data_IF_173445743717
#
_entry.id   IF_173445743717
#
_cell.length_a   1.000
_cell.length_b   1.000
_cell.length_c   1.000
_cell.angle_alpha   90.00
_cell.angle_beta   90.00
_cell.angle_gamma   90.00
#
_symmetry.space_group_name_H-M   'P 1'
#
loop_
_entity.id
_entity.type
_entity.pdbx_description
1 polymer ?
#
# COMPACT_ATOMS: atom_id res chain seq x y z
N UNK A 1 17.06 19.98 11.07
CA UNK A 1 17.78 19.92 10.08
C UNK A 1 16.48 20.53 9.06
N UNK A 2 16.64 21.74 8.17
CA UNK A 2 15.67 22.70 7.59
C UNK A 2 16.36 21.28 6.19
N UNK A 3 14.85 20.72 5.30
CA UNK A 3 15.52 19.99 4.38
C UNK A 3 15.23 21.19 3.19
N UNK A 4 16.37 21.79 2.80
CA UNK A 4 16.48 22.45 1.52
C UNK A 4 16.41 22.13 0.27
N UNK A 5 15.29 22.83 0.03
CA UNK A 5 14.23 22.61 -1.44
C UNK A 5 15.02 22.05 -2.60
N UNK A 6 14.86 20.70 -3.24
CA UNK A 6 15.68 20.04 -4.13
C UNK A 6 15.61 21.05 -5.58
N UNK A 7 16.66 21.78 -5.80
CA UNK A 7 16.33 22.66 -6.82
C UNK A 7 16.10 21.50 -8.36
N UNK A 8 14.80 21.55 -8.61
CA UNK A 8 14.75 20.83 -9.65
C UNK A 8 14.89 21.82 -11.03
N UNK A 9 16.13 20.79 -11.59
CA UNK A 9 16.30 21.29 -13.52
C UNK A 9 14.87 21.77 -14.17
N UNK A 10 15.05 23.01 -14.52
CA UNK A 10 14.02 23.18 -15.25
C UNK A 10 13.73 23.01 -16.68
N UNK A 11 14.87 22.31 -17.02
CA UNK A 11 14.76 21.14 -18.52
C UNK A 11 14.20 20.26 -18.63
N UNK A 12 13.51 19.87 -17.74
CA UNK A 12 12.53 18.22 -17.61
C UNK A 12 11.84 17.93 -18.76
N UNK A 13 11.23 19.17 -19.25
CA UNK A 13 10.20 19.48 -20.52
C UNK A 13 10.54 19.11 -21.63
N UNK A 14 12.07 19.63 -21.79
CA UNK A 14 11.90 19.78 -23.41
C UNK A 14 12.37 18.23 -23.63
N UNK A 15 11.88 18.03 -25.54
CA UNK A 15 12.02 16.85 -25.88
C UNK A 15 12.97 17.09 -26.82
N UNK A 16 13.62 15.71 -26.85
CA UNK A 16 14.82 15.25 -27.57
C UNK A 16 15.09 15.37 -28.87
N UNK A 17 15.78 16.43 -29.35
CA UNK A 17 16.15 16.67 -30.61
C UNK A 17 17.50 16.49 -31.43
N UNK A 18 17.14 16.14 -32.32
CA UNK A 18 18.44 14.72 -33.21
C UNK A 18 18.96 15.72 -33.57
N UNK A 19 18.23 16.16 -34.72
CA UNK A 19 18.53 17.09 -35.63
C UNK A 19 18.10 18.41 -35.79
N UNK A 20 19.18 19.44 -35.36
CA UNK A 20 18.72 20.79 -35.29
C UNK A 20 17.40 21.23 -34.72
N UNK A 21 16.14 21.66 -34.98
CA UNK A 21 14.99 22.08 -34.93
C UNK A 21 14.21 20.89 -34.62
N UNK A 22 14.15 19.48 -35.21
CA UNK A 22 13.46 18.66 -35.36
C UNK A 22 13.48 17.47 -34.54
N UNK A 23 12.90 17.30 -33.35
CA UNK A 23 12.10 15.94 -32.46
C UNK A 23 12.39 14.62 -32.89
N UNK A 24 13.59 13.98 -32.14
CA UNK A 24 13.13 12.07 -32.08
C UNK A 24 11.52 11.85 -32.51
N UNK A 25 10.53 12.02 -32.17
CA UNK A 25 9.11 11.91 -32.13
C UNK A 25 8.95 12.52 -33.79
N UNK A 26 9.18 13.30 -34.47
CA UNK A 26 9.15 13.96 -35.85
C UNK A 26 9.49 13.41 -36.53
N UNK A 27 10.69 12.52 -36.53
CA UNK A 27 11.31 11.53 -37.55
C UNK A 27 10.63 10.41 -37.32
N UNK A 28 10.80 10.00 -36.38
CA UNK A 28 9.32 8.55 -36.25
C UNK A 28 8.54 8.42 -37.26
N UNK A 29 7.52 9.92 -36.94
CA UNK A 29 6.36 10.32 -37.77
C UNK A 29 6.25 10.22 -39.22
N UNK A 30 7.31 11.00 -39.50
CA UNK A 30 7.71 11.05 -41.32
C UNK A 30 8.23 9.45 -41.78
N UNK A 31 9.29 9.27 -41.01
CA UNK A 31 9.89 7.81 -41.64
C UNK A 31 8.58 6.80 -41.72
N UNK A 32 7.91 6.90 -40.58
CA UNK A 32 6.64 5.62 -40.49
C UNK A 32 5.50 6.39 -41.71
N UNK A 33 5.11 7.64 -42.21
CA UNK A 33 4.38 8.05 -42.72
C UNK A 33 4.96 8.05 -44.60
N UNK A 34 6.34 8.45 -44.52
CA UNK A 34 6.80 8.12 -45.87
C UNK A 34 7.38 6.95 -46.26
N UNK A 35 7.66 6.00 -45.64
CA UNK A 35 7.78 4.72 -45.36
C UNK A 35 6.48 3.60 -46.06
N UNK A 36 5.33 4.26 -45.32
CA UNK A 36 3.89 3.60 -45.70
C UNK A 36 3.80 3.87 -47.05
N UNK A 37 3.77 5.71 -47.47
CA UNK A 37 3.50 6.15 -49.02
C UNK A 37 4.63 5.92 -50.03
N UNK A 38 5.80 5.43 -49.68
CA UNK A 38 6.86 4.48 -50.27
C UNK A 38 6.25 3.22 -51.08
N UNK A 39 5.71 3.04 -49.61
CA UNK A 39 5.13 0.95 -49.67
C UNK A 39 4.39 1.10 -51.42
N UNK A 40 3.05 2.01 -50.88
CA UNK A 40 2.08 1.63 -51.88
C UNK A 40 2.26 2.30 -53.30
N UNK A 41 3.43 3.45 -52.93
CA UNK A 41 4.15 4.10 -54.41
C UNK A 41 4.69 2.69 -55.25
N UNK A 42 5.47 1.56 -54.72
CA UNK A 42 6.43 0.90 -55.16
C UNK A 42 5.42 -0.84 -55.78
N UNK A 43 3.86 -0.73 -55.02
CA UNK A 43 3.20 -1.68 -55.07
C UNK A 43 2.51 -0.99 -56.48
N UNK A 44 2.03 0.44 -56.57
CA UNK A 44 1.26 0.73 -57.24
C UNK A 44 1.84 0.65 -58.77
N UNK A 45 3.60 0.76 -58.56
CA UNK A 45 4.28 0.85 -59.79
C UNK A 45 4.90 -0.41 -60.40
N UNK A 46 4.60 -1.51 -59.61
CA UNK A 46 4.62 -3.22 -60.18
C UNK A 46 3.35 -3.41 -60.80
N UNK A 47 2.23 -2.49 -60.65
CA UNK A 47 1.14 -3.33 -61.12
C UNK A 47 0.30 -2.38 -62.59
N UNK A 48 1.31 -1.96 -62.84
CA UNK A 48 1.10 -0.70 -64.40
C UNK A 48 1.50 0.44 -64.35
N UNK A 49 1.26 0.94 -65.37
CA UNK A 49 1.51 2.11 -66.00
C UNK A 49 0.65 3.15 -64.89
N UNK A 50 1.41 4.14 -63.74
CA UNK A 50 1.43 4.99 -62.98
C UNK A 50 0.82 6.56 -63.48
N UNK A 51 -0.64 6.40 -63.22
CA UNK A 51 -1.50 8.03 -63.88
C UNK A 51 -1.07 9.27 -62.56
N UNK A 52 -1.13 10.04 -63.33
CA UNK A 52 -0.79 11.29 -62.31
C UNK A 52 -1.46 11.39 -60.99
N UNK A 53 -3.06 10.82 -60.84
CA UNK A 53 -4.19 10.72 -59.99
C UNK A 53 -3.87 9.51 -59.12
N UNK A 54 -3.15 8.50 -59.39
CA UNK A 54 -2.64 7.36 -58.95
C UNK A 54 -1.06 8.13 -58.19
N UNK A 55 -0.37 8.81 -58.54
CA UNK A 55 0.57 9.59 -57.93
C UNK A 55 0.11 10.12 -57.02
N UNK A 56 -0.42 11.06 -56.56
CA UNK A 56 -1.48 11.92 -55.60
C UNK A 56 -1.91 11.01 -54.46
N UNK A 57 -2.40 9.74 -55.10
CA UNK A 57 -3.21 8.41 -54.04
C UNK A 57 -1.77 8.38 -52.80
N UNK A 58 -0.58 7.78 -54.20
CA UNK A 58 0.06 7.27 -53.21
C UNK A 58 0.99 8.36 -51.89
N UNK A 59 1.35 9.37 -52.37
CA UNK A 59 2.02 10.03 -51.78
C UNK A 59 1.00 10.59 -50.23
N UNK A 60 -0.39 10.67 -50.41
CA UNK A 60 -0.94 11.05 -49.95
C UNK A 60 -0.92 11.31 -48.57
N UNK A 61 -0.50 9.77 -47.61
CA UNK A 61 -0.42 9.36 -46.46
C UNK A 61 1.07 9.99 -46.37
N UNK A 62 1.93 10.44 -46.68
CA UNK A 62 3.73 10.66 -47.04
C UNK A 62 2.99 12.26 -46.41
N UNK A 63 2.16 13.09 -47.27
CA UNK A 63 1.72 14.34 -47.00
C UNK A 63 0.97 14.62 -45.78
N UNK A 64 0.26 13.87 -45.36
CA UNK A 64 -0.31 13.34 -43.68
C UNK A 64 0.12 13.43 -42.88
N UNK A 65 1.74 12.58 -42.71
CA UNK A 65 2.63 12.17 -42.12
C UNK A 65 3.51 13.75 -41.52
N UNK A 66 3.52 14.57 -42.77
CA UNK A 66 4.50 15.95 -42.87
C UNK A 66 3.90 16.99 -41.61
N UNK A 67 2.58 16.70 -42.31
CA UNK A 67 1.34 17.61 -41.42
C UNK A 67 1.10 17.11 -40.14
N UNK A 68 1.40 16.15 -39.49
CA UNK A 68 1.03 15.29 -38.48
C UNK A 68 2.34 15.95 -37.15
N UNK A 69 3.49 15.76 -38.05
CA UNK A 69 5.01 16.30 -37.37
C UNK A 69 5.06 17.33 -37.10
N UNK A 70 4.82 18.07 -37.89
CA UNK A 70 5.03 19.88 -37.80
C UNK A 70 4.10 20.80 -37.40
N UNK A 71 3.17 20.56 -37.58
CA UNK A 71 1.13 21.43 -37.35
C UNK A 71 1.56 21.31 -35.79
N UNK A 72 1.08 22.33 -35.23
CA UNK A 72 1.70 22.36 -33.74
C UNK A 72 -0.18 23.58 -33.78
N UNK A 73 -1.30 23.28 -33.23
CA UNK A 73 -2.67 24.28 -32.39
C UNK A 73 -2.24 24.64 -31.25
N UNK A 74 -2.07 25.45 -30.91
CA UNK A 74 -2.28 26.10 -29.43
C UNK A 74 -0.94 25.14 -28.33
N UNK A 75 -0.16 25.03 -29.27
CA UNK A 75 1.14 24.39 -28.74
C UNK A 75 1.01 22.78 -28.35
N UNK A 76 0.31 21.91 -29.06
CA UNK A 76 -0.24 20.70 -29.50
C UNK A 76 -0.06 20.48 -30.97
N UNK A 77 0.80 19.06 -30.81
CA UNK A 77 0.77 18.36 -31.65
C UNK A 77 -0.42 18.48 -32.52
N UNK A 78 -0.44 17.93 -33.89
CA UNK A 78 -1.88 17.78 -34.63
C UNK A 78 -2.25 16.56 -34.15
N UNK A 79 -0.79 15.30 -34.62
CA UNK A 79 -1.45 14.04 -34.48
C UNK A 79 -1.61 13.88 -32.73
N UNK A 80 -1.33 14.32 -31.48
CA UNK A 80 -1.67 14.55 -30.05
C UNK A 80 -3.41 15.01 -30.51
N UNK A 81 -3.36 15.73 -31.06
CA UNK A 81 -5.11 16.66 -30.70
C UNK A 81 -5.91 15.16 -31.59
N UNK A 82 -5.85 14.67 -33.19
CA UNK A 82 -5.91 13.44 -33.87
C UNK A 82 -6.57 12.25 -32.75
N UNK A 83 -5.34 12.33 -31.70
CA UNK A 83 -5.47 11.16 -30.68
C UNK A 83 -6.25 11.46 -29.47
N UNK A 84 -6.42 12.77 -29.04
CA UNK A 84 -7.54 13.44 -28.04
C UNK A 84 -9.01 13.30 -28.56
N UNK A 85 -9.04 13.59 -29.83
CA UNK A 85 -10.41 13.70 -30.40
C UNK A 85 -10.69 12.01 -30.41
N UNK A 86 -10.05 11.42 -30.91
CA UNK A 86 -10.36 9.59 -30.81
C UNK A 86 -10.47 9.30 -29.02
N UNK A 87 -9.86 9.38 -28.36
CA UNK A 87 -10.11 9.56 -26.67
C UNK A 87 -11.53 9.94 -26.43
N UNK A 88 -11.94 11.10 -26.53
CA UNK A 88 -13.12 11.51 -26.39
C UNK A 88 -14.40 10.86 -26.54
N UNK A 89 -13.99 10.11 -27.66
CA UNK A 89 -15.40 8.85 -28.41
C UNK A 89 -15.17 7.88 -27.59
N UNK A 90 -13.80 7.64 -26.89
CA UNK A 90 -14.26 6.43 -26.11
C UNK A 90 -14.61 6.91 -24.43
N UNK A 91 -14.54 8.41 -23.81
CA UNK A 91 -14.69 8.92 -22.96
C UNK A 91 -15.96 9.36 -22.60
N UNK A 92 -16.85 9.07 -21.97
CA UNK A 92 -18.32 9.51 -21.27
C UNK A 92 -18.21 10.74 -21.07
N UNK A 93 -19.02 11.85 -21.94
CA UNK A 93 -18.83 13.32 -21.68
C UNK A 93 -19.53 13.78 -20.64
N UNK A 94 -20.32 12.93 -19.91
CA UNK A 94 -20.79 13.78 -18.36
C UNK A 94 -20.00 13.28 -17.23
N UNK A 95 -19.22 13.82 -16.82
CA UNK A 95 -18.66 14.00 -15.49
C UNK A 95 -19.31 14.06 -14.27
N UNK A 96 -19.83 12.56 -13.90
CA UNK A 96 -20.35 12.48 -12.60
C UNK A 96 -19.23 12.68 -11.46
N UNK A 97 -19.75 13.35 -10.12
CA UNK A 97 -18.92 12.80 -9.14
C UNK A 97 -19.05 11.55 -8.34
N UNK A 98 -18.35 10.56 -8.33
CA UNK A 98 -18.60 9.72 -7.35
C UNK A 98 -17.61 9.11 -6.41
N UNK A 99 -18.27 8.84 -5.19
CA UNK A 99 -17.56 8.81 -4.16
C UNK A 99 -16.48 7.53 -5.01
N UNK A 100 -14.91 7.62 -5.10
CA UNK A 100 -14.14 6.89 -5.17
C UNK A 100 -14.27 6.03 -4.46
N UNK A 101 -15.03 4.62 -4.17
CA UNK A 101 -14.80 3.77 -2.91
C UNK A 101 -13.10 3.03 -3.10
N UNK A 102 -12.31 4.15 -2.13
CA UNK A 102 -10.85 3.39 -2.19
C UNK A 102 -10.78 1.94 -2.04
N UNK A 103 -9.42 2.00 -2.35
CA UNK A 103 -8.66 0.25 -2.43
C UNK A 103 -8.60 -0.05 -0.89
N UNK A 104 -9.85 -1.10 -0.88
CA UNK A 104 -9.48 -1.76 0.50
C UNK A 104 -8.32 -2.51 0.59
N UNK A 105 -7.25 -2.00 1.32
CA UNK A 105 -6.13 -2.94 1.74
C UNK A 105 -6.66 -3.57 3.01
N UNK A 106 -6.55 -4.96 2.75
CA UNK A 106 -6.81 -5.69 3.85
C UNK A 106 -5.55 -5.69 4.24
N UNK A 107 -5.14 -5.42 5.43
CA UNK A 107 -3.60 -6.10 5.93
C UNK A 107 -3.92 -7.22 6.74
N UNK A 108 -3.58 -8.20 5.91
CA UNK A 108 -3.62 -9.71 6.41
C UNK A 108 -1.80 -9.30 7.44
N UNK A 109 -2.00 -8.93 8.26
CA UNK A 109 -0.71 -9.42 9.30
C UNK A 109 -0.75 -10.39 9.30
N UNK A 110 0.06 -11.57 9.30
CA UNK A 110 0.62 -12.74 9.78
C UNK A 110 1.02 -12.65 11.03
N UNK A 111 0.27 -13.08 11.81
CA UNK A 111 1.18 -13.15 13.51
C UNK A 111 2.66 -14.18 13.52
N UNK A 112 3.29 -13.21 13.78
CA UNK A 112 4.24 -13.84 14.19
C UNK A 112 4.44 -15.19 14.49
N UNK A 113 4.75 -16.26 14.11
CA UNK A 113 4.78 -17.75 14.28
C UNK A 113 5.21 -17.89 15.75
N UNK A 114 4.45 -18.23 16.91
CA UNK A 114 4.69 -18.34 18.02
C UNK A 114 5.59 -19.48 18.61
N UNK A 115 6.88 -19.37 17.85
CA UNK A 115 7.76 -20.62 18.01
C UNK A 115 8.94 -20.16 18.76
N UNK A 116 9.00 -20.88 20.62
CA UNK A 116 9.56 -21.19 21.53
C UNK A 116 8.78 -20.04 22.66
N UNK A 117 7.66 -20.39 22.72
CA UNK A 117 7.52 -20.11 24.38
C UNK A 117 7.39 -21.69 24.67
N UNK A 118 7.47 -22.30 24.71
CA UNK A 118 7.61 -23.38 25.24
C UNK A 118 9.25 -23.84 25.69
N UNK A 119 10.11 -23.42 25.01
CA UNK A 119 11.34 -23.47 24.95
C UNK A 119 12.20 -22.43 26.68
N UNK A 120 11.58 -21.45 26.06
CA UNK A 120 11.38 -20.02 27.13
C UNK A 120 10.96 -20.65 28.63
N UNK A 121 10.06 -21.07 28.76
CA UNK A 121 9.53 -21.29 29.59
C UNK A 121 9.75 -22.70 30.53
N UNK A 122 10.00 -24.01 30.09
CA UNK A 122 11.29 -24.63 30.40
C UNK A 122 13.02 -24.04 31.27
N UNK A 123 13.61 -22.72 30.43
CA UNK A 123 14.50 -22.11 31.12
C UNK A 123 14.32 -21.74 32.40
N UNK A 124 13.08 -21.03 31.96
CA UNK A 124 12.74 -20.18 33.36
C UNK A 124 12.16 -21.12 34.48
N UNK A 125 11.74 -22.08 34.42
CA UNK A 125 11.59 -23.54 36.19
C UNK A 125 12.93 -23.55 35.81
N UNK A 126 13.82 -23.93 35.28
CA UNK A 126 14.93 -24.21 35.61
C UNK A 126 15.90 -23.51 36.64
N UNK A 127 15.46 -22.15 35.87
CA UNK A 127 16.42 -21.20 36.78
C UNK A 127 15.84 -21.29 38.06
N UNK A 128 14.43 -21.17 38.18
CA UNK A 128 13.53 -20.95 39.71
C UNK A 128 14.15 -21.82 40.16
N UNK A 129 13.84 -23.28 39.93
CA UNK A 129 14.57 -24.69 40.46
C UNK A 129 16.12 -24.11 41.47
N UNK A 130 17.23 -24.00 40.69
CA UNK A 130 18.16 -23.47 41.20
C UNK A 130 18.34 -22.20 41.73
N UNK A 131 17.48 -21.51 42.11
CA UNK A 131 17.27 -20.22 43.25
C UNK A 131 17.03 -21.04 44.32
N UNK A 132 16.17 -22.05 44.35
CA UNK A 132 15.29 -22.37 45.13
C UNK A 132 16.49 -23.56 46.01
N UNK A 133 17.00 -24.34 44.95
CA UNK A 133 18.43 -25.36 45.46
C UNK A 133 19.04 -24.05 46.41
N UNK A 134 19.87 -22.75 46.14
CA UNK A 134 20.58 -21.94 46.90
C UNK A 134 20.29 -21.65 47.76
N UNK A 135 18.74 -20.91 47.71
CA UNK A 135 18.21 -21.01 49.07
C UNK A 135 18.32 -21.53 50.17
N UNK A 136 17.94 -22.97 50.06
CA UNK A 136 17.88 -24.04 50.60
C UNK A 136 19.21 -24.42 51.29
N UNK A 137 20.47 -24.26 50.40
CA UNK A 137 21.45 -24.35 50.79
C UNK A 137 22.09 -22.77 52.08
N UNK A 138 21.64 -21.66 51.76
CA UNK A 138 21.54 -20.67 52.31
C UNK A 138 20.82 -20.98 54.09
N UNK A 139 19.89 -20.91 53.79
CA UNK A 139 18.84 -21.50 55.05
C UNK A 139 19.34 -22.52 55.77
N UNK A 140 19.95 -23.72 55.51
CA UNK A 140 20.32 -24.19 56.15
C UNK A 140 21.70 -24.19 57.19
N UNK A 141 21.61 -23.01 56.71
CA UNK A 141 22.91 -22.59 57.65
C UNK A 141 24.41 -23.33 58.08
N UNK A 142 25.40 -22.78 58.84
CA UNK A 142 26.49 -23.79 59.21
C UNK A 142 25.84 -24.47 59.84
N UNK A 143 26.65 -26.03 59.70
CA UNK A 143 26.18 -26.87 60.66
C UNK A 143 25.79 -27.10 62.12
N UNK A 144 25.20 -27.18 62.81
CA UNK A 144 25.14 -27.06 64.56
C UNK A 144 26.71 -27.68 65.11
N UNK A 145 27.38 -28.44 64.61
CA UNK A 145 28.43 -28.79 65.09
C UNK A 145 29.33 -28.04 65.37
N UNK A 146 29.88 -26.64 64.49
CA UNK A 146 30.47 -25.33 64.80
C UNK A 146 29.82 -24.73 66.58
N UNK A 147 28.94 -24.24 66.76
CA UNK A 147 28.20 -23.74 68.11
C UNK A 147 27.41 -24.40 69.37
N UNK A 148 28.30 -25.43 69.57
CA UNK A 148 27.76 -25.49 71.50
C UNK A 148 28.80 -24.65 71.93
N UNK A 149 27.84 -23.62 72.27
CA UNK A 149 27.50 -22.32 72.83
C UNK A 149 26.47 -21.41 73.46
N UNK A 150 25.44 -22.15 74.21
CA UNK A 150 24.65 -21.36 75.38
C UNK A 150 23.69 -20.35 75.15
N UNK A 151 22.10 -20.25 75.07
CA UNK A 151 21.76 -19.49 75.78
C UNK A 151 20.42 -18.69 75.25
N UNK A 152 19.16 -19.38 75.25
CA UNK A 152 17.84 -18.70 75.53
C UNK A 152 17.61 -17.22 75.15
N UNK A 153 16.52 -16.34 74.89
CA UNK A 153 16.18 -15.19 75.47
C UNK A 153 15.13 -15.10 74.49
N UNK A 154 13.72 -15.43 74.52
CA UNK A 154 11.90 -15.16 74.27
C UNK A 154 11.93 -13.84 73.74
N UNK A 155 11.62 -12.97 72.92
CA UNK A 155 10.10 -12.39 72.91
C UNK A 155 10.03 -12.28 71.72
N UNK A 156 8.06 -12.59 71.04
CA UNK A 156 7.52 -11.48 69.86
C UNK A 156 7.02 -10.38 70.17
N UNK A 157 7.04 -9.18 68.99
CA UNK A 157 6.21 -8.04 68.83
C UNK A 157 4.64 -8.15 68.22
N UNK A 158 3.40 -7.90 68.75
CA UNK A 158 2.51 -7.55 68.40
C UNK A 158 2.85 -6.26 66.76
N UNK A 159 1.53 -6.99 65.74
CA UNK A 159 1.73 -5.73 64.78
C UNK A 159 0.65 -5.23 64.89
N UNK A 160 0.55 -4.01 64.74
CA UNK A 160 -0.55 -2.81 64.46
C UNK A 160 -1.76 -2.91 63.55
N UNK A 161 -2.53 -2.54 63.61
CA UNK A 161 -4.02 -3.36 62.88
C UNK A 161 -4.18 -1.80 61.98
N UNK A 162 -4.97 -1.78 60.61
CA UNK A 162 -4.81 -0.76 59.89
C UNK A 162 -6.10 0.19 59.70
N UNK A 163 -5.79 1.25 59.12
CA UNK A 163 -7.44 2.31 59.60
C UNK A 163 -7.62 2.62 58.85
N UNK A 164 -8.63 1.39 57.74
CA UNK A 164 -9.95 1.61 57.66
C UNK A 164 -10.84 0.73 57.87
N UNK A 165 -12.01 0.97 58.31
CA UNK A 165 -13.28 0.40 57.93
C UNK A 165 -13.90 0.50 56.80
N UNK A 166 -13.70 -0.89 55.56
CA UNK A 166 -14.37 -1.23 54.51
C UNK A 166 -15.89 -1.42 54.24
N UNK A 167 -16.52 -1.63 55.62
CA UNK A 167 -17.82 -1.94 55.60
C UNK A 167 -18.62 -0.29 55.65
N UNK A 168 -18.26 0.61 55.52
CA UNK A 168 -18.90 1.79 55.32
C UNK A 168 -18.55 2.45 53.86
N UNK A 169 -18.65 2.26 53.28
CA UNK A 169 -18.83 2.30 51.58
C UNK A 169 -19.52 1.28 50.57
N UNK A 170 -20.63 1.67 50.55
CA UNK A 170 -21.42 0.81 49.56
C UNK A 170 -22.27 2.24 48.61
N UNK A 171 -21.95 1.43 47.06
CA UNK A 171 -22.10 2.25 46.17
C UNK A 171 -23.52 2.13 45.87
N UNK A 172 -24.16 3.01 45.14
CA UNK A 172 -25.70 2.86 45.35
C UNK A 172 -25.85 2.32 43.16
N UNK A 173 -25.63 1.06 43.01
CA UNK A 173 -26.22 1.67 41.37
C UNK A 173 -27.19 1.52 41.25
N UNK A 174 -27.76 3.03 40.80
CA UNK A 174 -28.97 3.35 40.14
C UNK A 174 -28.64 3.01 38.63
N UNK A 175 -29.91 2.45 37.90
CA UNK A 175 -29.79 1.99 35.98
C UNK A 175 -29.08 3.49 36.15
N UNK A 176 -28.21 3.17 35.13
CA UNK A 176 -27.71 3.96 34.19
C UNK A 176 -27.85 2.69 32.59
N UNK A 177 -28.95 3.81 32.36
CA UNK A 177 -29.21 3.94 31.13
C UNK A 177 -27.68 3.97 29.92
N UNK A 178 -27.31 3.32 29.37
CA UNK A 178 -25.83 3.31 29.07
C UNK A 178 -26.39 4.85 27.71
N UNK A 179 -25.77 5.44 27.95
CA UNK A 179 -25.69 6.99 26.69
C UNK A 179 -25.08 6.28 25.21
N UNK A 180 -24.04 5.25 25.57
CA UNK A 180 -23.22 5.05 24.62
C UNK A 180 -23.59 3.75 24.03
N UNK A 181 -24.98 3.20 24.06
CA UNK A 181 -25.26 1.75 23.59
C UNK A 181 -25.26 1.65 21.97
N UNK A 182 -23.62 2.03 21.31
CA UNK A 182 -23.74 1.50 19.99
C UNK A 182 -23.97 0.28 19.73
N UNK A 183 -25.45 -0.01 18.86
CA UNK A 183 -25.17 -1.60 18.94
C UNK A 183 -24.66 -2.20 17.74
N UNK A 184 -23.56 -3.20 18.09
CA UNK A 184 -22.66 -3.30 17.65
C UNK A 184 -24.16 -4.68 16.66
N UNK A 185 -24.10 -4.42 15.02
CA UNK A 185 -24.91 -5.27 14.50
C UNK A 185 -24.53 -6.58 14.44
N UNK A 186 -25.36 -7.14 15.15
CA UNK A 186 -25.25 -8.57 15.45
C UNK A 186 -24.57 -9.38 14.18
N UNK A 187 -23.44 -9.75 14.36
CA UNK A 187 -22.48 -10.88 13.31
C UNK A 187 -22.94 -11.51 13.34
N UNK A 188 -23.62 -11.52 11.36
CA UNK A 188 -23.87 -12.70 10.46
C UNK A 188 -22.61 -13.56 10.50
N UNK A 189 -22.08 -14.96 10.93
CA UNK A 189 -21.22 -15.85 10.54
C UNK A 189 -21.23 -15.23 9.10
N UNK A 190 -20.17 -15.23 8.45
CA UNK A 190 -19.87 -14.99 6.84
C UNK A 190 -20.06 -16.78 6.86
N UNK A 191 -21.19 -16.49 5.68
CA UNK A 191 -20.82 -18.04 5.27
C UNK A 191 -19.86 -18.31 4.19
N UNK A 192 -18.73 -19.79 4.35
CA UNK A 192 -17.89 -20.51 3.77
C UNK A 192 -18.45 -19.69 2.23
N UNK A 193 -17.74 -18.70 1.94
CA UNK A 193 -17.66 -18.41 0.61
C UNK A 193 -15.59 -17.94 -0.01
N UNK A 194 -15.21 -18.94 -0.56
CA UNK A 194 -13.83 -18.84 -1.07
C UNK A 194 -13.49 -17.19 -1.64
N UNK A 195 -12.03 -17.63 -1.97
CA UNK A 195 -11.01 -16.58 -2.25
C UNK A 195 -11.80 -15.52 -3.38
N UNK A 196 -12.56 -16.43 -3.99
CA UNK A 196 -13.28 -15.46 -5.08
C UNK A 196 -14.34 -14.66 -5.43
N UNK A 197 -14.48 -14.14 -3.43
CA UNK A 197 -15.52 -13.30 -3.91
C UNK A 197 -15.08 -12.09 -3.37
N UNK A 198 -13.36 -11.95 -2.89
CA UNK A 198 -13.03 -10.97 -2.47
C UNK A 198 -12.60 -10.19 -3.79
N UNK A 199 -12.73 -10.92 -5.02
CA UNK A 199 -12.04 -9.71 -6.49
C UNK A 199 -13.59 -9.67 -7.29
N UNK A 200 -14.29 -9.93 -6.74
CA UNK A 200 -15.77 -9.38 -7.76
C UNK A 200 -16.69 -7.80 -6.85
N UNK A 201 -16.18 -6.91 -7.54
CA UNK A 201 -17.40 -6.18 -6.99
C UNK A 201 -18.91 -6.42 -6.62
N UNK A 202 -18.97 -5.87 -5.37
CA UNK A 202 -21.01 -6.17 -5.42
C UNK A 202 -21.65 -6.20 -6.49
N UNK A 203 -22.69 -6.71 -6.26
CA UNK A 203 -23.57 -6.04 -8.02
C UNK A 203 -24.36 -4.97 -7.73
N UNK A 204 -24.09 -4.18 -8.86
CA UNK A 204 -25.18 -2.83 -8.36
C UNK A 204 -26.32 -2.94 -8.20
N UNK A 205 -27.44 -2.87 -7.09
CA UNK A 205 -28.57 -2.34 -7.50
C UNK A 205 -28.43 -1.29 -8.38
N UNK A 206 -29.51 -1.85 -9.31
CA UNK A 206 -30.00 -0.99 -10.13
C UNK A 206 -31.35 -0.18 -9.35
#
# INVERSE_FOLDING_TARGET
>A
MTIDPVKIPQNVYVEDRIIGPVTLRQIMIILGGSGISYAIWAVMKSAGSMSIVQAGIAWFPGILAVLFAFVKINGISLFRICLLLLERINKPAKRTWQPRQGIYINFVTKEPKKENDDIKNKENQKKNTAIEELSRVLDQGPPESAFDTQENVASAEESPTRPVNRNKISANTSNRALVDDVQHAKKKNPSKGGLLRDIIPPPSHA
#
